data_IF_178509455921
#
_entry.id   IF_178509455921
#
_cell.length_a   1.000
_cell.length_b   1.000
_cell.length_c   1.000
_cell.angle_alpha   90.00
_cell.angle_beta   90.00
_cell.angle_gamma   90.00
#
_symmetry.space_group_name_H-M   'P 1'
#
loop_
_entity.id
_entity.type
_entity.pdbx_description
1 polymer ?
#
# COMPACT_ATOMS: atom_id res chain seq x y z
N UNK A 1 3.03 3.73 -22.48
CA UNK A 1 2.50 3.55 -21.84
C UNK A 1 0.87 2.91 -21.58
N UNK A 2 0.99 1.50 -21.62
CA UNK A 2 -0.66 1.15 -22.25
C UNK A 2 -1.15 1.00 -21.19
N UNK A 3 -0.85 1.05 -20.16
CA UNK A 3 -1.80 1.58 -18.60
C UNK A 3 -2.45 2.92 -18.69
N UNK A 4 -1.66 3.91 -18.90
CA UNK A 4 -1.99 5.26 -18.80
C UNK A 4 -3.27 5.81 -19.71
N UNK A 5 -3.15 5.40 -20.85
CA UNK A 5 -4.03 5.30 -21.99
C UNK A 5 -5.05 4.43 -21.57
N UNK A 6 -5.48 3.68 -20.83
CA UNK A 6 -6.25 3.04 -20.55
C UNK A 6 -7.68 4.20 -20.26
N UNK A 7 -7.45 5.17 -19.56
CA UNK A 7 -8.45 6.39 -18.89
C UNK A 7 -9.04 6.78 -20.43
N UNK A 8 -8.71 6.58 -21.24
CA UNK A 8 -9.39 7.15 -22.37
C UNK A 8 -10.68 5.93 -23.15
N UNK A 9 -10.79 4.96 -22.19
CA UNK A 9 -11.32 4.06 -22.65
C UNK A 9 -13.23 4.12 -22.16
N UNK A 10 -13.31 5.53 -20.99
CA UNK A 10 -14.32 5.82 -20.43
C UNK A 10 -14.45 7.07 -20.53
N UNK A 11 -15.22 8.28 -19.85
CA UNK A 11 -15.50 9.04 -19.16
C UNK A 11 -14.60 9.54 -18.38
N UNK A 12 -14.18 11.16 -19.17
CA UNK A 12 -12.98 11.96 -18.12
C UNK A 12 -13.70 13.16 -17.85
N UNK A 13 -14.59 13.81 -17.88
CA UNK A 13 -14.31 14.97 -17.24
C UNK A 13 -14.20 15.50 -15.74
N UNK A 14 -13.68 16.37 -15.79
CA UNK A 14 -12.58 16.46 -14.51
C UNK A 14 -13.45 16.40 -13.05
N UNK A 15 -14.95 16.86 -12.96
CA UNK A 15 -16.40 16.43 -12.09
C UNK A 15 -16.36 14.98 -11.81
N UNK A 16 -15.90 13.66 -12.42
CA UNK A 16 -16.24 12.25 -12.80
C UNK A 16 -15.20 12.00 -11.82
N UNK A 17 -13.51 12.02 -11.85
CA UNK A 17 -12.91 12.34 -11.38
C UNK A 17 -12.71 13.17 -9.80
N UNK A 18 -13.69 14.22 -9.36
CA UNK A 18 -13.67 14.79 -8.14
C UNK A 18 -14.60 14.17 -7.48
N UNK A 19 -16.02 13.61 -7.80
CA UNK A 19 -17.04 12.71 -7.08
C UNK A 19 -16.64 11.50 -6.72
N UNK A 20 -15.71 10.62 -7.52
CA UNK A 20 -15.29 9.56 -7.72
C UNK A 20 -14.33 9.39 -6.26
N UNK A 21 -13.25 10.53 -6.24
CA UNK A 21 -12.64 11.03 -5.62
C UNK A 21 -12.98 10.95 -3.70
N UNK A 22 -13.84 11.72 -3.73
CA UNK A 22 -15.07 12.64 -2.92
C UNK A 22 -15.83 11.32 -1.98
N UNK A 23 -15.97 10.47 -2.64
CA UNK A 23 -16.88 8.58 -2.90
C UNK A 23 -15.93 7.71 -1.85
N UNK A 24 -14.89 7.79 -3.07
CA UNK A 24 -13.80 6.56 -2.57
C UNK A 24 -12.22 7.04 -1.59
N UNK A 25 -12.23 8.51 -1.42
CA UNK A 25 -10.99 8.49 -0.59
C UNK A 25 -11.04 8.19 0.80
N UNK A 26 -9.81 7.29 1.27
CA UNK A 26 -10.09 6.41 3.04
C UNK A 26 -10.10 7.67 3.82
N UNK A 27 -9.43 8.52 3.65
CA UNK A 27 -9.62 9.66 4.91
C UNK A 27 -10.42 10.74 4.77
N UNK A 28 -11.39 10.98 3.64
CA UNK A 28 -12.80 12.13 4.01
C UNK A 28 -13.40 10.87 3.29
N UNK A 29 -13.96 9.80 2.66
CA UNK A 29 -14.97 9.69 2.04
C UNK A 29 -16.41 9.11 3.38
N UNK A 30 -17.61 9.77 2.47
CA UNK A 30 -18.59 9.25 3.27
C UNK A 30 -18.61 7.62 3.56
N UNK A 31 -18.50 6.83 2.87
CA UNK A 31 -18.15 5.53 2.95
C UNK A 31 -17.25 4.82 3.42
N UNK A 32 -15.84 5.50 3.66
CA UNK A 32 -15.18 5.07 5.01
C UNK A 32 -15.63 5.42 6.74
N UNK A 33 -16.32 6.58 6.52
CA UNK A 33 -17.18 7.57 7.87
C UNK A 33 -18.32 5.91 8.00
N UNK A 34 -18.93 5.70 7.04
CA UNK A 34 -19.80 4.77 7.49
C UNK A 34 -19.51 3.64 7.47
N UNK A 35 -18.86 2.98 7.30
CA UNK A 35 -17.41 1.85 7.17
C UNK A 35 -17.40 1.98 8.45
N UNK A 36 -16.66 2.81 9.39
CA UNK A 36 -16.24 2.62 10.47
C UNK A 36 -17.27 3.22 11.62
N UNK A 37 -18.30 3.80 11.42
CA UNK A 37 -19.36 3.94 12.09
C UNK A 37 -19.95 2.76 12.15
N UNK A 38 -20.53 1.85 11.19
CA UNK A 38 -21.10 0.28 11.14
C UNK A 38 -20.01 0.02 11.83
N UNK A 39 -18.96 -0.42 11.75
CA UNK A 39 -17.51 -1.83 12.42
C UNK A 39 -17.83 -0.95 13.79
N UNK A 40 -18.04 -0.24 13.92
CA UNK A 40 -18.04 0.21 15.83
C UNK A 40 -19.31 0.02 16.46
N UNK A 41 -20.23 0.11 15.87
CA UNK A 41 -21.57 -0.27 16.12
C UNK A 41 -22.00 -1.92 16.34
N UNK A 42 -21.21 -2.49 14.96
CA UNK A 42 -21.19 -3.96 15.13
C UNK A 42 -20.30 -4.57 16.77
N UNK A 43 -19.15 -3.86 16.93
CA UNK A 43 -17.96 -3.89 18.07
C UNK A 43 -19.03 -3.83 19.23
N UNK A 44 -19.45 -2.64 19.09
CA UNK A 44 -20.48 -2.24 20.43
C UNK A 44 -21.28 -3.15 20.95
N UNK A 45 -22.21 -4.12 19.86
CA UNK A 45 -23.29 -4.79 20.46
C UNK A 45 -22.49 -6.31 20.51
N UNK A 46 -21.54 -6.26 20.25
CA UNK A 46 -21.13 -8.08 20.57
C UNK A 46 -19.80 -7.56 21.66
N UNK A 47 -20.06 -6.72 22.50
CA UNK A 47 -19.04 -6.31 23.97
C UNK A 47 -17.74 -6.32 23.42
N UNK A 48 -16.97 -6.18 22.55
CA UNK A 48 -15.90 -5.73 22.00
C UNK A 48 -15.02 -4.38 21.92
N UNK A 49 -16.10 -3.52 23.05
CA UNK A 49 -15.42 -1.95 22.73
C UNK A 49 -15.89 -1.16 24.19
N UNK A 50 -14.20 -0.39 24.12
CA UNK A 50 -13.12 -0.16 23.51
C UNK A 50 -12.20 -1.53 24.12
N UNK A 51 -11.81 -1.96 24.13
CA UNK A 51 -10.51 -2.88 24.15
C UNK A 51 -9.31 -2.16 23.90
N UNK A 52 -8.64 -2.35 25.17
CA UNK A 52 -7.24 -1.61 25.28
C UNK A 52 -6.03 -2.52 24.62
N UNK A 53 -5.29 -2.62 24.11
CA UNK A 53 -4.15 -3.19 24.01
C UNK A 53 -4.55 -3.70 22.57
N UNK A 54 -3.83 -4.93 22.74
CA UNK A 54 -3.81 -6.06 21.19
C UNK A 54 -4.78 -6.49 20.91
N UNK A 55 -6.37 -5.96 21.57
CA UNK A 55 -7.20 -6.58 21.17
C UNK A 55 -8.11 -5.23 20.35
N UNK A 56 -7.83 -3.95 20.67
CA UNK A 56 -7.79 -3.08 19.90
C UNK A 56 -7.37 -2.63 18.69
N UNK A 57 -6.17 -2.82 18.72
CA UNK A 57 -5.21 -3.32 17.35
C UNK A 57 -5.74 -4.06 16.74
N UNK A 58 -6.22 -5.01 16.53
CA UNK A 58 -6.68 -5.76 15.77
C UNK A 58 -7.84 -5.67 15.58
N UNK A 59 -9.05 -4.81 16.04
CA UNK A 59 -10.31 -4.26 16.16
C UNK A 59 -10.19 -3.14 14.78
N UNK A 60 -8.63 -2.14 14.91
CA UNK A 60 -8.57 -0.89 14.47
C UNK A 60 -7.92 -2.00 12.80
N UNK A 61 -7.34 -2.71 12.64
CA UNK A 61 -6.67 -3.24 11.31
C UNK A 61 -7.91 -3.77 11.06
N UNK A 62 -8.54 -4.82 11.31
CA UNK A 62 -9.51 -5.56 10.77
C UNK A 62 -10.49 -4.56 10.26
N UNK A 63 -10.90 -3.64 11.16
CA UNK A 63 -12.11 -2.71 10.36
C UNK A 63 -11.51 -1.83 9.36
N UNK A 64 -10.43 -1.19 9.29
CA UNK A 64 -9.48 -0.66 8.19
C UNK A 64 -9.40 -1.23 7.14
N UNK A 65 -9.43 -2.30 7.14
CA UNK A 65 -9.52 -3.67 6.07
C UNK A 65 -10.82 -4.06 5.21
N UNK A 66 -11.66 -3.73 6.10
CA UNK A 66 -12.80 -4.04 5.69
C UNK A 66 -13.53 -2.66 5.11
N UNK A 67 -13.35 -1.59 5.61
CA UNK A 67 -13.44 -0.08 4.89
C UNK A 67 -12.93 -0.33 3.88
N UNK A 68 -11.74 -0.80 3.41
CA UNK A 68 -10.81 -0.76 2.16
C UNK A 68 -11.81 -1.88 1.22
N UNK A 69 -12.10 -3.38 1.99
CA UNK A 69 -13.00 -3.82 0.76
C UNK A 69 -14.01 -3.08 0.06
N UNK A 70 -14.42 -2.61 0.93
CA UNK A 70 -15.97 -1.72 0.83
C UNK A 70 -15.70 -0.62 -0.25
N UNK A 71 -14.57 0.34 0.33
CA UNK A 71 -13.72 1.28 -0.90
C UNK A 71 -13.80 0.94 -2.21
N UNK A 72 -12.89 -0.66 -2.77
CA UNK A 72 -13.18 -1.20 -3.63
C UNK A 72 -14.57 -1.65 -4.44
N UNK A 73 -15.39 -1.72 -4.08
CA UNK A 73 -16.41 -1.99 -4.34
C UNK A 73 -17.28 -0.67 -4.49
N UNK A 74 -16.83 0.73 -3.48
CA UNK A 74 -17.77 1.68 -4.27
C UNK A 74 -16.92 2.28 -5.50
N UNK A 75 -15.88 1.72 -5.78
CA UNK A 75 -14.86 2.36 -6.66
C UNK A 75 -14.53 1.59 -7.87
N UNK A 76 -15.64 0.31 -7.84
CA UNK A 76 -15.88 -0.35 -8.79
C UNK A 76 -17.10 0.15 -9.53
N UNK A 77 -18.17 0.43 -8.51
CA UNK A 77 -19.85 1.47 -8.63
C UNK A 77 -19.00 2.48 -9.70
N UNK A 78 -18.41 3.40 -9.02
CA UNK A 78 -17.59 4.61 -9.60
C UNK A 78 -17.14 4.58 -11.04
N UNK A 79 -16.35 3.56 -11.30
CA UNK A 79 -16.13 3.16 -12.11
C UNK A 79 -17.10 2.76 -13.67
N UNK A 80 -18.04 1.91 -13.33
CA UNK A 80 -19.23 1.77 -14.07
C UNK A 80 -20.40 2.74 -14.58
N UNK A 81 -20.96 3.13 -13.16
CA UNK A 81 -22.05 4.28 -13.19
C UNK A 81 -21.67 5.54 -13.45
N UNK A 82 -20.29 6.17 -12.96
CA UNK A 82 -19.80 7.47 -13.30
C UNK A 82 -18.56 7.74 -14.81
N UNK A 83 -17.91 6.90 -14.77
CA UNK A 83 -16.82 6.48 -15.81
C UNK A 83 -17.60 5.66 -16.90
N UNK A 84 -18.80 4.85 -17.12
CA UNK A 84 -19.18 4.09 -17.86
C UNK A 84 -17.83 3.37 -18.29
N UNK A 85 -16.52 2.73 -17.79
CA UNK A 85 -15.49 2.45 -17.97
C UNK A 85 -15.62 1.04 -17.06
N UNK A 86 -14.72 -0.14 -17.61
CA UNK A 86 -14.61 -1.27 -17.36
C UNK A 86 -13.66 -1.22 -15.68
N UNK A 87 -14.20 -1.63 -14.77
CA UNK A 87 -12.94 -1.69 -13.43
C UNK A 87 -11.99 -1.97 -13.75
N UNK A 88 -11.47 -3.09 -14.80
CA UNK A 88 -10.32 -3.80 -15.01
C UNK A 88 -9.62 -2.68 -15.57
N UNK A 89 -9.39 -2.20 -15.93
CA UNK A 89 -8.77 -1.12 -16.76
C UNK A 89 -7.65 0.08 -15.50
N UNK A 90 -8.61 -0.05 -14.63
CA UNK A 90 -7.65 0.49 -13.69
C UNK A 90 -6.97 -0.35 -12.94
N UNK A 91 -7.00 -1.80 -12.79
CA UNK A 91 -6.09 -3.09 -12.22
C UNK A 91 -4.80 -3.19 -12.98
N UNK A 92 -5.22 -3.17 -14.43
CA UNK A 92 -4.11 -3.48 -15.66
C UNK A 92 -4.89 -3.64 -16.98
N UNK A 93 -3.47 -3.70 -17.75
CA UNK A 93 -3.72 -3.45 -19.25
C UNK A 93 -3.80 -5.17 -20.17
N UNK A 94 -3.07 -5.68 -19.28
CA UNK A 94 -2.89 -7.13 -20.02
C UNK A 94 -4.40 -7.54 -19.96
N UNK A 95 -4.77 -8.84 -20.60
CA UNK A 95 -6.09 -9.89 -21.01
C UNK A 95 -6.74 -9.97 -19.93
N UNK A 96 -5.76 -10.65 -18.56
CA UNK A 96 -6.41 -10.89 -17.14
C UNK A 96 -5.51 -10.37 -16.35
N UNK A 97 -5.71 -10.47 -14.93
CA UNK A 97 -5.14 -10.42 -13.68
C UNK A 97 -4.37 -11.33 -13.63
N UNK A 98 -3.01 -10.64 -13.59
CA UNK A 98 -1.63 -11.58 -13.35
C UNK A 98 -0.94 -11.54 -11.90
N UNK A 99 -1.77 -12.60 -11.22
CA UNK A 99 -1.57 -13.19 -9.89
C UNK A 99 -0.28 -13.62 -9.50
N UNK A 100 0.13 -14.16 -10.56
CA UNK A 100 1.73 -14.51 -10.53
C UNK A 100 2.75 -13.33 -9.92
N UNK A 101 2.22 -12.12 -10.60
CA UNK A 101 2.59 -10.42 -10.27
C UNK A 101 3.14 -10.30 -9.14
N UNK A 102 1.56 -10.32 -8.27
CA UNK A 102 1.04 -10.46 -6.98
C UNK A 102 2.51 -10.89 -6.04
N UNK A 103 2.15 -12.07 -6.45
CA UNK A 103 2.99 -12.95 -5.58
C UNK A 103 4.72 -12.72 -5.74
N UNK A 104 5.28 -12.04 -7.25
CA UNK A 104 5.86 -11.83 -6.90
C UNK A 104 6.14 -11.10 -6.37
N UNK A 105 5.95 -9.64 -6.47
CA UNK A 105 6.27 -8.91 -5.63
C UNK A 105 6.06 -9.16 -4.48
N UNK A 106 4.69 -9.59 -3.51
CA UNK A 106 5.22 -9.78 -2.68
C UNK A 106 6.53 -10.78 -2.04
N UNK A 107 6.81 -12.09 -2.78
CA UNK A 107 7.89 -12.87 -2.07
C UNK A 107 9.29 -11.30 -2.18
N UNK A 108 9.48 -10.78 -3.34
CA UNK A 108 10.91 -9.81 -3.78
C UNK A 108 11.07 -8.86 -2.58
N UNK A 109 9.98 -8.14 -1.97
CA UNK A 109 9.53 -7.06 -0.73
C UNK A 109 10.15 -7.99 0.09
N UNK A 110 9.17 -8.91 0.63
CA UNK A 110 9.45 -9.56 2.02
C UNK A 110 10.68 -10.00 2.10
N UNK A 111 11.05 -10.61 1.18
CA UNK A 111 12.61 -10.72 1.38
C UNK A 111 13.65 -9.86 1.62
N UNK A 112 13.72 -8.24 1.14
CA UNK A 112 14.50 -7.30 1.08
C UNK A 112 13.95 -7.59 2.64
N UNK A 113 12.97 -6.92 3.07
CA UNK A 113 12.80 -6.48 4.81
C UNK A 113 13.28 -7.80 5.32
N UNK A 114 13.31 -8.57 5.25
CA UNK A 114 13.95 -10.13 5.98
C UNK A 114 15.34 -10.10 6.31
N UNK A 115 16.32 -9.60 4.79
CA UNK A 115 17.60 -9.51 4.76
C UNK A 115 17.83 -8.14 5.55
N UNK A 116 17.03 -7.23 5.72
CA UNK A 116 17.14 -6.01 6.37
C UNK A 116 17.02 -6.08 8.11
N UNK A 117 16.05 -6.84 7.84
CA UNK A 117 15.60 -7.33 9.61
C UNK A 117 17.13 -8.11 10.13
N UNK A 118 17.29 -9.27 9.29
CA UNK A 118 18.56 -10.46 9.69
C UNK A 118 20.13 -9.23 9.98
N UNK A 119 20.35 -8.46 8.84
CA UNK A 119 21.25 -7.16 9.44
C UNK A 119 21.17 -6.37 10.57
N UNK A 120 19.88 -5.88 11.20
CA UNK A 120 19.71 -5.06 12.27
C UNK A 120 19.76 -6.38 13.24
N UNK A 121 20.00 -7.03 13.30
CA UNK A 121 19.62 -8.08 15.00
C UNK A 121 20.16 -8.02 15.51
N UNK A 122 21.59 -7.43 15.30
CA UNK A 122 22.91 -7.05 16.16
C UNK A 122 22.60 -5.41 16.81
N UNK A 123 21.66 -4.77 16.50
CA UNK A 123 21.30 -4.18 17.24
C UNK A 123 20.90 -4.02 19.06
N UNK A 124 20.61 -3.43 19.59
CA UNK A 124 20.19 -3.49 21.40
C UNK A 124 18.84 -3.16 21.11
N UNK A 125 17.93 -2.21 19.99
CA UNK A 125 16.86 -2.04 20.13
C UNK A 125 15.92 -2.65 19.66
N UNK A 126 16.12 -3.35 19.37
CA UNK A 126 15.14 -4.76 18.83
C UNK A 126 14.80 -5.97 19.48
N UNK A 127 13.27 -5.74 19.96
CA UNK A 127 12.94 -6.45 20.88
C UNK A 127 12.10 -7.84 20.85
N UNK A 128 12.42 -8.92 21.45
CA UNK A 128 11.47 -9.93 21.25
C UNK A 128 10.48 -9.88 21.82
N UNK A 129 9.15 -9.54 21.60
CA UNK A 129 7.51 -9.43 21.60
C UNK A 129 6.45 -9.98 21.12
N UNK A 130 6.82 -11.97 20.60
CA UNK A 130 6.20 -12.53 20.34
C UNK A 130 4.99 -12.77 21.69
N UNK A 131 3.97 -13.16 21.18
CA UNK A 131 2.68 -13.74 22.29
C UNK A 131 2.63 -14.50 21.29
N UNK A 132 2.32 -16.13 22.04
CA UNK A 132 1.64 -17.10 21.04
C UNK A 132 0.25 -17.52 21.23
N UNK A 133 -0.30 -16.87 22.07
CA UNK A 133 -1.68 -16.68 22.24
C UNK A 133 -2.45 -15.71 21.38
N UNK A 134 -2.42 -14.85 21.11
CA UNK A 134 -2.52 -13.96 20.51
C UNK A 134 -2.23 -13.90 18.96
N UNK A 135 -0.76 -14.26 18.76
CA UNK A 135 -0.03 -14.12 17.23
C UNK A 135 -0.92 -15.32 16.60
N UNK A 136 -1.57 -15.98 16.53
CA UNK A 136 -2.41 -16.92 15.48
C UNK A 136 -3.83 -16.11 15.23
N UNK A 137 -4.52 -15.41 15.92
CA UNK A 137 -5.20 -14.08 15.48
C UNK A 137 -5.23 -12.99 15.00
N UNK A 138 -3.78 -12.73 15.13
CA UNK A 138 -3.39 -11.30 14.13
C UNK A 138 -2.46 -12.05 12.78
N UNK A 139 -2.32 -13.32 12.99
CA UNK A 139 -1.78 -14.21 11.52
C UNK A 139 -3.25 -14.02 10.42
N UNK A 140 -4.28 -14.38 11.22
CA UNK A 140 -5.80 -14.36 10.51
C UNK A 140 -5.96 -12.72 9.73
N UNK A 141 -6.01 -12.00 10.74
CA UNK A 141 -6.21 -10.63 10.49
C UNK A 141 -5.77 -10.12 9.35
N UNK A 142 -4.12 -10.26 9.42
CA UNK A 142 -3.36 -9.64 8.66
C UNK A 142 -3.24 -10.56 7.05
N UNK A 143 -3.87 -11.65 7.28
CA UNK A 143 -4.53 -12.00 5.78
C UNK A 143 -5.44 -11.00 4.68
N UNK A 144 -6.23 -10.04 5.78
CA UNK A 144 -7.29 -9.17 5.17
C UNK A 144 -6.98 -7.61 4.96
N UNK A 145 -5.10 -7.45 5.23
CA UNK A 145 -4.14 -6.84 4.68
C UNK A 145 -4.24 -6.41 3.29
N UNK A 146 -4.46 -7.59 2.57
CA UNK A 146 -4.21 -8.09 1.19
C UNK A 146 -5.72 -6.43 0.50
N UNK A 147 -6.89 -6.72 1.52
CA UNK A 147 -7.78 -5.65 0.69
C UNK A 147 -7.17 -4.36 1.08
N UNK A 148 -6.83 -3.61 1.94
CA UNK A 148 -6.35 -2.24 2.31
C UNK A 148 -4.99 -1.91 1.29
N UNK A 149 -4.10 -3.11 1.46
CA UNK A 149 -2.97 -2.95 0.31
C UNK A 149 -3.84 -2.73 -1.24
N UNK A 150 -4.66 -3.71 -1.23
CA UNK A 150 -5.04 -3.57 -2.95
C UNK A 150 -5.74 -2.59 -3.46
N UNK A 151 -6.77 -2.20 -2.50
CA UNK A 151 -7.91 -0.71 -2.59
C UNK A 151 -6.38 0.87 -2.33
N UNK A 152 -5.47 0.55 -2.02
CA UNK A 152 -4.65 1.54 -1.82
C UNK A 152 -4.02 1.73 -3.17
N UNK A 153 -3.36 0.81 -3.97
CA UNK A 153 -3.01 0.68 -4.96
C UNK A 153 -3.68 0.85 -6.16
N UNK A 154 -5.14 0.11 -6.45
CA UNK A 154 -6.05 0.58 -7.18
C UNK A 154 -6.45 2.02 -7.08
N UNK A 155 -6.65 2.39 -5.98
CA UNK A 155 -6.85 4.13 -5.92
C UNK A 155 -5.99 4.84 -6.11
N UNK A 156 -4.85 4.78 -5.81
CA UNK A 156 -3.69 5.77 -6.41
C UNK A 156 -3.16 5.30 -7.27
N UNK A 157 -2.37 4.31 -7.68
CA UNK A 157 -1.42 3.49 -9.43
C UNK A 157 -2.58 3.09 -9.92
N UNK A 158 -3.40 2.08 -9.93
CA UNK A 158 -4.69 2.58 -10.64
C UNK A 158 -5.59 3.49 -11.24
N UNK A 159 -6.43 4.51 -10.77
CA UNK A 159 -7.16 5.34 -11.03
C UNK A 159 -6.29 6.91 -10.93
N UNK A 160 -5.92 7.53 -9.54
CA UNK A 160 -5.49 8.48 -9.38
C UNK A 160 -4.62 8.89 -10.36
N UNK A 161 -3.60 8.06 -10.93
CA UNK A 161 -2.33 8.05 -11.23
C UNK A 161 -2.73 7.50 -13.23
N UNK A 162 -3.61 7.47 -13.66
CA UNK A 162 -4.09 7.47 -14.72
C UNK A 162 -4.88 8.84 -14.87
N UNK A 163 -5.13 8.88 -13.93
CA UNK A 163 -6.16 10.82 -13.67
C UNK A 163 -5.39 11.80 -14.16
N UNK A 164 -4.26 11.96 -13.72
CA UNK A 164 -3.37 12.95 -13.92
C UNK A 164 -2.30 12.70 -15.01
N UNK A 165 -1.98 11.21 -15.30
CA UNK A 165 -1.15 10.57 -16.24
C UNK A 165 -1.48 10.85 -17.86
N UNK A 166 -2.60 11.09 -18.18
CA UNK A 166 -3.32 10.82 -19.21
C UNK A 166 -1.89 12.28 -20.39
N UNK A 167 -1.99 13.35 -19.84
CA UNK A 167 -0.68 14.54 -20.40
C UNK A 167 0.45 14.51 -19.92
N UNK A 168 0.86 14.11 -18.59
CA UNK A 168 1.83 14.22 -17.79
C UNK A 168 2.54 13.06 -16.89
N UNK A 169 3.05 12.15 -17.65
CA UNK A 169 2.97 10.53 -16.57
C UNK A 169 4.11 11.05 -15.30
N UNK A 170 4.91 11.93 -15.51
CA UNK A 170 5.96 11.68 -14.29
C UNK A 170 5.66 12.91 -13.24
N UNK A 171 4.57 13.79 -13.63
CA UNK A 171 3.70 14.85 -12.72
C UNK A 171 2.75 13.63 -11.85
N UNK A 172 2.49 12.68 -12.88
CA UNK A 172 1.24 11.96 -12.33
C UNK A 172 1.93 11.36 -11.52
N UNK A 173 2.98 10.63 -11.50
CA UNK A 173 3.73 9.98 -10.24
C UNK A 173 4.35 10.94 -9.17
N UNK A 174 4.88 11.86 -9.04
CA UNK A 174 5.30 12.64 -8.12
C UNK A 174 3.80 13.38 -7.08
N UNK A 175 2.88 13.74 -8.22
CA UNK A 175 1.49 14.14 -7.35
C UNK A 175 0.58 12.94 -6.51
N UNK A 176 0.94 11.90 -7.23
CA UNK A 176 0.66 10.91 -6.27
C UNK A 176 0.96 10.20 -5.01
N UNK A 177 2.00 10.22 -5.73
CA UNK A 177 3.39 9.69 -4.01
C UNK A 177 2.96 10.92 -3.10
N UNK A 178 2.97 12.17 -3.49
CA UNK A 178 2.74 13.39 -2.29
C UNK A 178 1.65 13.16 -1.50
N UNK A 179 0.12 12.80 -2.46
CA UNK A 179 -1.06 12.77 -1.98
C UNK A 179 -0.99 11.66 -1.09
N UNK A 180 -0.35 10.20 -1.35
CA UNK A 180 -0.15 9.16 -0.52
C UNK A 180 0.79 9.40 0.80
N UNK A 181 2.04 9.77 0.52
CA UNK A 181 2.61 10.55 2.02
C UNK A 181 1.63 11.24 2.72
N UNK A 182 1.05 12.12 2.34
CA UNK A 182 0.51 13.21 3.12
C UNK A 182 -0.94 12.44 3.60
N UNK A 183 -1.40 11.47 3.07
CA UNK A 183 -2.35 10.92 4.07
C UNK A 183 -1.87 9.62 5.57
N UNK A 184 -0.68 9.64 5.17
CA UNK A 184 0.09 9.03 6.25
C UNK A 184 0.62 9.81 7.43
N UNK A 185 0.45 11.43 7.17
CA UNK A 185 0.71 11.88 8.28
C UNK A 185 -0.68 11.91 9.41
N UNK A 186 0.07 11.50 10.36
CA UNK A 186 -0.48 11.33 12.07
C UNK A 186 -0.12 10.01 12.43
N UNK A 187 0.51 9.09 11.43
CA UNK A 187 0.59 7.14 11.65
C UNK A 187 1.38 7.34 12.61
N UNK A 188 2.49 8.16 12.79
CA UNK A 188 3.23 8.04 14.50
C UNK A 188 2.92 9.52 15.16
N UNK A 189 3.54 9.08 16.54
CA UNK A 189 3.21 9.20 17.64
C UNK A 189 3.84 10.88 17.42
N UNK A 190 5.13 11.09 17.01
CA UNK A 190 6.11 12.41 16.94
C UNK A 190 5.93 13.07 15.88
N UNK A 191 6.58 13.82 16.14
CA UNK A 191 6.84 15.18 14.55
C UNK A 191 8.04 14.52 13.81
N UNK A 192 9.23 13.81 14.41
CA UNK A 192 9.87 13.41 13.39
C UNK A 192 9.56 12.10 12.95
N UNK A 193 8.94 11.25 13.95
CA UNK A 193 8.64 10.04 13.17
C UNK A 193 7.17 10.63 11.58
N UNK A 194 6.71 11.34 11.77
CA UNK A 194 5.95 11.90 11.05
C UNK A 194 6.44 12.51 9.43
N UNK A 195 7.44 12.88 9.94
CA UNK A 195 8.71 13.49 8.80
C UNK A 195 9.08 11.89 8.37
N UNK A 196 9.85 10.92 9.20
CA UNK A 196 10.35 9.95 8.10
C UNK A 196 9.00 8.68 7.88
N UNK A 197 8.00 8.81 8.11
CA UNK A 197 6.86 7.69 7.67
C UNK A 197 6.84 8.88 6.48
N UNK A 198 6.45 10.22 6.05
CA UNK A 198 6.24 10.74 4.70
C UNK A 198 7.51 10.94 3.76
N UNK A 199 8.58 10.71 4.09
CA UNK A 199 9.49 10.31 3.46
C UNK A 199 9.47 8.90 2.44
N UNK A 200 9.16 8.11 3.40
CA UNK A 200 9.50 6.71 2.93
C UNK A 200 8.21 6.42 2.42
N UNK A 201 6.76 6.83 2.71
CA UNK A 201 5.72 6.79 1.86
C UNK A 201 5.78 7.47 0.82
N UNK A 202 6.47 8.80 0.90
CA UNK A 202 6.95 9.16 -0.78
C UNK A 202 7.25 8.58 -1.51
N UNK A 203 8.67 7.80 -1.05
CA UNK A 203 9.19 7.31 -2.00
C UNK A 203 8.42 6.19 -2.24
N UNK A 204 8.31 5.45 -1.20
CA UNK A 204 7.55 3.60 -1.77
C UNK A 204 6.79 4.41 -2.94
N UNK A 205 5.43 5.40 -2.42
CA UNK A 205 4.29 6.08 -3.61
C UNK A 205 5.16 5.80 -4.92
N UNK A 206 6.26 6.65 -5.22
CA UNK A 206 7.25 7.04 -6.56
C UNK A 206 7.75 5.50 -7.02
N UNK A 207 7.81 4.90 -6.38
CA UNK A 207 8.58 3.52 -7.10
C UNK A 207 7.88 2.45 -7.22
N UNK A 208 6.80 2.63 -6.99
CA UNK A 208 5.38 1.55 -6.99
C UNK A 208 4.60 1.88 -7.84
N UNK A 209 4.52 3.24 -8.46
CA UNK A 209 3.48 3.65 -9.57
C UNK A 209 4.45 3.50 -10.63
N UNK A 210 6.00 3.80 -10.68
CA UNK A 210 6.82 3.66 -11.46
C UNK A 210 6.93 2.30 -12.37
N UNK A 211 6.54 1.26 -11.02
CA UNK A 211 6.44 -0.52 -11.40
C UNK A 211 5.01 -0.49 -12.32
N UNK A 212 4.12 0.01 -11.73
CA UNK A 212 2.57 -0.37 -12.41
C UNK A 212 2.99 0.41 -13.73
N UNK A 213 3.40 1.46 -13.62
CA UNK A 213 3.44 2.02 -15.20
C UNK A 213 4.35 1.23 -16.26
N UNK A 214 5.53 1.06 -15.84
CA UNK A 214 6.31 -0.38 -16.65
C UNK A 214 5.71 -1.27 -17.15
N UNK A 215 5.00 -2.43 -15.80
CA UNK A 215 4.38 -3.45 -16.05
C UNK A 215 3.01 -3.27 -16.74
N UNK A 216 2.97 -2.06 -16.68
CA UNK A 216 1.45 -1.87 -17.23
C UNK A 216 0.08 -2.81 -16.43
N UNK A 217 -0.10 -2.45 -15.48
CA UNK A 217 -0.68 -2.97 -14.19
C UNK A 217 0.11 -3.14 -12.64
N UNK A 218 -1.40 -2.48 -11.89
CA UNK A 218 -0.92 -2.62 -9.88
C UNK A 218 -0.64 -4.31 -9.76
N UNK A 219 -0.66 -5.00 -10.13
CA UNK A 219 -0.21 -6.41 -9.07
C UNK A 219 0.90 -6.68 -8.49
N UNK A 220 1.91 -5.84 -9.13
CA UNK A 220 3.31 -6.26 -8.26
C UNK A 220 3.48 -5.49 -7.24
N UNK A 221 2.57 -3.51 -7.66
CA UNK A 221 2.11 -2.83 -6.88
C UNK A 221 1.58 -3.35 -5.51
N UNK A 222 0.60 -4.25 -5.68
CA UNK A 222 -0.66 -4.96 -4.50
C UNK A 222 0.52 -6.07 -3.79
N UNK A 223 1.63 -6.61 -4.29
CA UNK A 223 2.49 -7.53 -3.75
C UNK A 223 3.09 -6.91 -2.62
N UNK A 224 3.68 -5.54 -3.36
CA UNK A 224 4.91 -5.38 -2.45
C UNK A 224 4.32 -4.70 -1.28
N UNK A 225 3.23 -3.76 -1.66
CA UNK A 225 2.44 -3.17 0.03
C UNK A 225 1.84 -4.40 0.15
N UNK A 226 0.85 -5.37 0.13
CA UNK A 226 0.67 -6.06 0.83
C UNK A 226 1.75 -6.77 1.58
N UNK A 227 3.24 -7.12 1.21
CA UNK A 227 4.14 -7.67 1.92
C UNK A 227 4.91 -6.85 3.39
N UNK A 228 4.84 -5.45 2.58
CA UNK A 228 5.05 -4.73 3.51
C UNK A 228 4.34 -4.27 4.51
N UNK A 229 3.21 -4.35 5.11
CA UNK A 229 2.05 -4.26 5.80
C UNK A 229 1.85 -5.33 6.79
N UNK A 230 2.37 -6.72 6.19
CA UNK A 230 2.06 -7.92 7.07
C UNK A 230 3.54 -8.03 7.60
N UNK A 231 4.67 -7.29 6.91
CA UNK A 231 5.63 -7.71 7.63
C UNK A 231 6.14 -6.58 8.96
N UNK A 232 5.16 -5.36 8.85
CA UNK A 232 4.97 -4.46 10.15
C UNK A 232 3.91 -5.67 11.11
N UNK A 233 3.23 -5.48 10.75
CA UNK A 233 2.08 -6.88 11.37
C UNK A 233 2.32 -7.73 12.08
N UNK A 234 3.57 -8.72 11.40
CA UNK A 234 3.66 -10.06 12.03
C UNK A 234 4.53 -10.35 12.64
N UNK A 235 6.05 -9.47 12.06
CA UNK A 235 7.54 -9.60 12.02
C UNK A 235 8.19 -8.58 12.76
N UNK A 236 7.83 -7.23 12.41
CA UNK A 236 8.50 -6.04 13.13
C UNK A 236 7.73 -4.79 13.40
N UNK A 237 7.42 -4.34 13.90
CA UNK A 237 7.22 -2.69 14.42
C UNK A 237 7.77 -1.76 15.24
N UNK A 238 7.53 -0.64 14.85
CA UNK A 238 8.54 0.55 15.03
C UNK A 238 7.69 1.01 16.90
N UNK A 239 6.92 0.35 17.36
CA UNK A 239 6.10 0.35 18.62
C UNK A 239 5.35 2.09 18.90
N UNK A 240 5.61 3.31 17.95
CA UNK A 240 4.99 4.09 17.76
C UNK A 240 3.61 4.37 16.52
N UNK A 241 4.01 3.60 15.76
CA UNK A 241 2.68 3.72 15.15
C UNK A 241 1.30 3.18 15.59
N UNK A 242 0.18 4.07 15.29
CA UNK A 242 -0.70 4.11 15.79
C UNK A 242 -1.45 2.88 14.93
N UNK A 243 -1.21 2.37 13.91
CA UNK A 243 -1.56 1.10 13.62
C UNK A 243 -1.09 -0.40 14.02
N UNK A 244 0.41 -0.18 14.29
CA UNK A 244 1.11 -1.21 14.89
C UNK A 244 1.52 -1.52 16.37
N UNK A 245 1.63 -0.61 17.16
CA UNK A 245 1.96 0.04 18.37
C UNK A 245 1.77 -1.51 19.46
N UNK A 246 0.40 -1.28 19.41
CA UNK A 246 -0.31 -2.75 20.12
C UNK A 246 -0.08 -4.31 19.25
N UNK A 247 0.37 -4.39 18.50
CA UNK A 247 0.35 -5.91 18.09
C UNK A 247 1.27 -6.25 19.04
N UNK A 248 1.12 -7.96 19.01
CA UNK A 248 2.44 -8.45 19.34
C UNK A 248 3.34 -8.99 18.05
N UNK A 249 3.74 -8.17 17.38
CA UNK A 249 4.93 -8.78 16.14
C UNK A 249 6.06 -9.62 17.02
N UNK A 250 6.59 -10.56 15.90
CA UNK A 250 7.44 -10.93 16.02
C UNK A 250 8.48 -10.35 17.52
N UNK A 251 8.91 -8.94 16.19
CA UNK A 251 9.86 -8.23 17.09
C UNK A 251 9.63 -6.88 17.23
N UNK A 252 9.48 -5.89 18.38
CA UNK A 252 9.74 -4.04 18.68
C UNK A 252 10.78 -3.62 18.64
N UNK A 253 10.89 -2.90 17.42
CA UNK A 253 12.10 -1.93 17.22
C UNK A 253 12.11 -0.52 17.81
N UNK A 254 12.44 0.13 18.73
CA UNK A 254 12.72 0.67 19.77
C UNK A 254 13.42 1.97 19.28
N UNK A 255 14.02 1.38 18.21
CA UNK A 255 15.28 2.25 17.22
C UNK A 255 14.56 3.95 17.09
N UNK A 256 15.68 4.99 17.74
CA UNK A 256 14.96 6.25 17.70
C UNK A 256 14.87 6.54 16.47
N UNK A 257 13.79 7.34 15.30
CA UNK A 257 14.14 7.51 13.66
C UNK A 257 15.29 8.27 13.50
N UNK A 258 15.61 8.16 12.34
CA UNK A 258 16.86 8.78 11.71
C UNK A 258 16.11 10.29 11.53
N UNK A 259 17.56 10.91 11.23
CA UNK A 259 16.98 12.01 10.68
C UNK A 259 16.88 12.36 9.42
N UNK A 260 16.07 13.38 8.71
CA UNK A 260 15.45 13.31 7.47
C UNK A 260 16.13 13.09 6.62
N UNK A 261 17.19 13.33 6.51
CA UNK A 261 18.29 13.23 5.08
C UNK A 261 19.20 11.81 5.29
N UNK A 262 19.17 11.11 6.49
CA UNK A 262 19.35 9.66 6.49
C UNK A 262 18.07 8.59 6.27
N UNK A 263 17.17 9.12 6.78
CA UNK A 263 15.72 9.05 6.02
C UNK A 263 15.81 8.11 4.61
N UNK A 264 15.53 9.49 4.21
CA UNK A 264 16.05 10.13 2.43
C UNK A 264 16.49 8.69 1.59
N UNK A 265 17.85 8.59 2.09
CA UNK A 265 19.15 8.07 1.55
C UNK A 265 18.74 6.81 1.96
N UNK A 266 18.63 6.30 2.74
CA UNK A 266 18.34 4.93 3.32
C UNK A 266 16.67 4.59 2.35
N UNK A 267 15.44 4.96 2.62
CA UNK A 267 14.73 4.77 1.52
C UNK A 267 14.78 4.89 0.03
N UNK A 268 15.85 6.07 -0.48
CA UNK A 268 16.28 5.70 -2.05
C UNK A 268 16.69 4.45 -2.32
N UNK A 269 17.58 4.37 -1.54
CA UNK A 269 18.62 3.01 -1.67
C UNK A 269 17.85 1.47 -1.51
N UNK A 270 16.72 1.41 -0.64
CA UNK A 270 16.06 0.29 -0.71
C UNK A 270 15.22 0.20 -1.91
N UNK A 271 14.56 1.50 -1.97
CA UNK A 271 13.32 1.32 -2.96
C UNK A 271 14.10 1.15 -4.35
N UNK A 272 15.08 1.91 -4.01
CA UNK A 272 16.12 2.08 -5.73
C UNK A 272 16.51 0.22 -6.17
N UNK A 273 17.08 -0.30 -4.81
CA UNK A 273 17.54 -1.42 -5.20
C UNK A 273 16.27 -2.42 -5.55
N UNK A 274 14.90 -2.49 -4.73
CA UNK A 274 13.65 -3.32 -5.60
C UNK A 274 13.25 -2.92 -6.59
N UNK A 275 13.19 -1.62 -7.04
CA UNK A 275 13.18 -0.77 -8.87
C UNK A 275 14.17 -1.97 -9.65
N UNK A 276 14.92 -1.44 -9.75
CA UNK A 276 16.48 -2.47 -10.33
C UNK A 276 16.07 -3.93 -10.35
N UNK A 277 15.62 -4.79 -9.22
CA UNK A 277 15.56 -6.20 -9.05
C UNK A 277 14.09 -6.23 -9.81
N UNK A 278 13.17 -5.46 -9.87
CA UNK A 278 11.68 -5.63 -10.76
C UNK A 278 11.86 -5.90 -12.06
N UNK A 279 12.63 -4.33 -12.62
CA UNK A 279 12.70 -4.16 -13.99
C UNK A 279 13.84 -4.66 -14.65
N UNK A 280 15.33 -4.83 -14.15
CA UNK A 280 15.84 -5.06 -14.62
C UNK A 280 16.01 -6.47 -15.08
N UNK A 281 15.63 -7.28 -14.68
CA UNK A 281 15.34 -8.86 -15.57
C UNK A 281 14.56 -8.55 -17.26
N UNK A 282 13.49 -7.79 -17.22
CA UNK A 282 12.83 -7.48 -17.89
C UNK A 282 12.93 -7.08 -19.40
N UNK A 283 14.31 -5.55 -18.86
CA UNK A 283 15.24 -5.21 -19.92
C UNK A 283 15.58 -6.20 -20.60
N UNK A 284 16.73 -7.06 -19.35
CA UNK A 284 17.41 -8.12 -20.26
C UNK A 284 17.17 -8.96 -21.26
N UNK A 285 15.82 -9.31 -21.46
CA UNK A 285 15.12 -10.32 -21.86
C UNK A 285 15.10 -9.77 -23.29
N UNK A 286 14.04 -8.07 -23.51
CA UNK A 286 13.96 -7.39 -24.36
C UNK A 286 15.02 -7.52 -25.08
N UNK A 287 16.44 -7.45 -24.73
CA UNK A 287 17.45 -7.01 -25.47
C UNK A 287 18.56 -8.32 -25.94
N UNK A 288 17.77 -9.39 -25.45
CA UNK A 288 18.07 -11.02 -25.69
C UNK A 288 17.48 -11.28 -26.93
N UNK A 289 15.67 -11.09 -26.52
CA UNK A 289 14.81 -11.28 -27.77
C UNK A 289 15.12 -10.48 -28.97
N UNK A 290 15.90 -9.42 -28.79
CA UNK A 290 15.89 -8.91 -30.41
C UNK A 290 17.62 -8.93 -30.91
N UNK A 291 18.33 -9.30 -29.71
CA UNK A 291 19.33 -10.08 -30.44
C UNK A 291 19.49 -11.43 -30.93
N UNK A 292 18.40 -11.94 -30.71
CA UNK A 292 18.20 -13.79 -31.22
C UNK A 292 17.18 -13.11 -32.56
N UNK A 293 16.61 -12.17 -32.97
CA UNK A 293 16.22 -11.65 -34.41
C UNK A 293 16.66 -11.23 -35.17
N UNK A 294 18.12 -11.14 -35.29
CA UNK A 294 19.37 -10.38 -36.01
C UNK A 294 20.32 -12.01 -36.34
#
# INVERSE_FOLDING_TARGET
MKFLQLARKGENNWWRYFVTIILTNPGISIGAIIGSIYIYLLFSLIGLYPAMGFLGGLADILSYNIVSAFLIFILYICMVAIHHRNFKTVLTAHEKIQWHRILKGFIVWFLILLMLLFLSFSESNLKFTFDPVAYPFLVIVSLTIFFQAGFEEIFFRGYLLQAFGMKKPILAVILTALIFAAGHWGNQATFTGNIDIFIDTFIFGMVVAIITIFEDGVETAIGIHTANNMFCALIVNDGTSAFYETLPSIFTDFSTPLTPLEQLIYSSLIMGALLLIIILPQRLNLIKNILKRN
#
